data_IF_559404596187
#
_entry.id   IF_559404596187
#
_cell.length_a   1.000
_cell.length_b   1.000
_cell.length_c   1.000
_cell.angle_alpha   90.00
_cell.angle_beta   90.00
_cell.angle_gamma   90.00
#
_symmetry.space_group_name_H-M   'P 1'
#
loop_
_entity.id
_entity.type
_entity.pdbx_description
1 polymer ?
#
# COMPACT_ATOMS: atom_id res chain seq x y z
N UNK A 1 74.60 -9.46 -4.53
CA UNK A 1 73.41 -8.42 -4.63
C UNK A 1 73.47 -7.28 -5.70
N UNK A 2 73.15 -7.65 -7.01
CA UNK A 2 73.58 -6.65 -8.31
C UNK A 2 73.24 -5.18 -7.94
N UNK A 3 73.64 -4.04 -8.40
CA UNK A 3 73.50 -2.64 -8.32
C UNK A 3 71.65 -2.40 -9.39
N UNK A 4 71.75 -3.15 -9.97
CA UNK A 4 70.21 -3.83 -10.67
C UNK A 4 68.86 -3.92 -9.63
N UNK A 5 69.36 -4.66 -8.55
CA UNK A 5 68.12 -5.51 -7.56
C UNK A 5 67.40 -3.94 -6.76
N UNK A 6 68.60 -2.99 -6.31
CA UNK A 6 68.03 -1.71 -5.76
C UNK A 6 67.18 -0.79 -6.73
N UNK A 7 67.37 -0.51 -7.81
CA UNK A 7 66.61 0.58 -8.38
C UNK A 7 65.32 0.16 -9.05
N UNK A 8 65.19 -1.56 -9.59
CA UNK A 8 63.87 -2.16 -9.69
C UNK A 8 62.76 -2.43 -8.14
N UNK A 9 63.40 -1.93 -6.82
CA UNK A 9 62.62 -1.57 -5.84
C UNK A 9 62.25 -0.39 -5.67
N UNK A 10 62.98 0.40 -5.90
CA UNK A 10 62.51 2.05 -5.80
C UNK A 10 61.93 2.13 -6.61
N UNK A 11 61.76 1.64 -8.03
CA UNK A 11 60.62 2.05 -8.76
C UNK A 11 59.18 1.71 -8.55
N UNK A 12 59.18 -0.02 -7.64
CA UNK A 12 58.18 -0.51 -7.46
C UNK A 12 57.27 0.35 -6.37
N UNK A 13 58.31 0.72 -5.42
CA UNK A 13 57.84 1.57 -4.26
C UNK A 13 56.95 3.25 -4.85
N UNK A 14 57.93 3.51 -5.83
CA UNK A 14 57.50 4.84 -6.66
C UNK A 14 55.93 4.97 -6.91
N UNK A 15 56.17 4.20 -7.34
CA UNK A 15 54.46 3.44 -8.62
C UNK A 15 53.33 3.17 -7.63
N UNK A 16 53.52 2.30 -6.65
CA UNK A 16 52.52 1.84 -5.31
C UNK A 16 52.31 2.92 -4.74
N UNK A 17 52.84 3.93 -4.05
CA UNK A 17 53.18 5.22 -3.41
C UNK A 17 51.56 6.02 -4.38
N UNK A 18 52.38 6.28 -5.77
CA UNK A 18 51.62 7.27 -6.43
C UNK A 18 50.12 6.69 -6.93
N UNK A 19 49.94 4.99 -6.56
CA UNK A 19 48.44 4.20 -6.58
C UNK A 19 47.95 4.33 -5.38
N UNK A 20 48.16 4.61 -4.27
CA UNK A 20 47.66 5.32 -3.08
C UNK A 20 47.35 6.53 -2.82
N UNK A 21 48.20 7.66 -3.46
CA UNK A 21 47.98 8.92 -3.98
C UNK A 21 47.05 8.93 -4.31
N UNK A 22 47.12 8.67 -6.01
CA UNK A 22 45.95 8.17 -6.60
C UNK A 22 44.38 7.92 -6.35
N UNK A 23 44.37 6.79 -5.49
CA UNK A 23 43.17 6.32 -4.65
C UNK A 23 42.67 7.19 -3.81
N UNK A 24 43.34 7.44 -2.87
CA UNK A 24 42.98 8.50 -1.68
C UNK A 24 42.62 10.06 -2.40
N UNK A 25 43.03 10.35 -3.10
CA UNK A 25 42.41 11.91 -4.19
C UNK A 25 41.28 10.94 -4.84
N UNK A 26 41.28 10.10 -5.45
CA UNK A 26 39.93 9.28 -5.81
C UNK A 26 38.72 9.41 -5.02
N UNK A 27 39.12 8.73 -3.65
CA UNK A 27 38.14 8.42 -2.23
C UNK A 27 38.60 10.01 -2.07
N UNK A 28 38.76 10.69 -1.67
CA UNK A 28 38.58 12.04 -1.41
C UNK A 28 37.55 12.52 -2.36
N UNK A 29 37.57 12.42 -3.52
CA UNK A 29 36.65 13.19 -4.89
C UNK A 29 35.43 12.48 -4.56
N UNK A 30 35.69 10.79 -4.26
CA UNK A 30 33.98 10.14 -4.03
C UNK A 30 33.61 10.62 -2.95
N UNK A 31 34.16 10.66 -2.07
CA UNK A 31 33.60 11.12 -0.45
C UNK A 31 33.05 12.72 -0.63
N UNK A 32 33.83 13.56 -1.39
CA UNK A 32 33.23 14.81 -1.26
C UNK A 32 32.07 15.05 -2.57
N UNK A 33 31.97 14.13 -3.28
CA UNK A 33 31.07 13.89 -4.46
C UNK A 33 29.85 13.50 -3.84
N UNK A 34 30.10 12.42 -2.41
CA UNK A 34 29.05 11.35 -1.94
C UNK A 34 28.41 12.64 -0.76
N UNK A 35 28.90 13.20 0.06
CA UNK A 35 29.01 14.47 0.71
C UNK A 35 28.42 16.01 0.07
N UNK A 36 28.28 16.18 -0.89
CA UNK A 36 27.94 17.24 -2.30
C UNK A 36 26.75 16.91 -2.67
N UNK A 37 26.33 14.96 -3.15
CA UNK A 37 25.03 14.81 -3.27
C UNK A 37 24.36 14.03 -2.47
N UNK A 38 25.22 14.13 -0.98
CA UNK A 38 23.94 14.17 0.01
C UNK A 38 22.90 15.49 0.39
N UNK A 39 24.04 16.76 -0.21
CA UNK A 39 22.98 18.07 0.02
C UNK A 39 22.58 19.00 -1.27
N UNK A 40 22.28 17.69 -1.92
CA UNK A 40 21.77 17.87 -3.35
C UNK A 40 20.26 17.33 -3.97
N UNK A 41 19.91 16.64 -3.01
CA UNK A 41 18.85 16.34 -2.67
C UNK A 41 17.49 16.40 -2.55
N UNK A 42 17.19 17.67 -3.05
CA UNK A 42 16.10 17.83 -3.22
C UNK A 42 15.42 17.52 -2.54
N UNK A 43 14.89 17.77 -0.95
CA UNK A 43 13.91 17.26 -0.58
C UNK A 43 12.26 17.96 -1.20
N UNK A 44 12.36 17.06 -2.81
CA UNK A 44 10.68 17.04 -3.49
C UNK A 44 9.89 17.24 -1.98
N UNK A 45 9.48 17.88 -1.30
CA UNK A 45 8.11 18.65 -0.51
C UNK A 45 7.06 17.58 -0.70
N UNK A 46 6.74 16.46 0.07
CA UNK A 46 5.77 16.12 0.81
C UNK A 46 4.48 17.55 0.58
N UNK A 47 3.54 18.00 -0.04
CA UNK A 47 2.83 18.71 -0.35
C UNK A 47 2.50 19.29 0.60
N UNK A 48 2.92 21.39 0.27
CA UNK A 48 2.86 21.82 1.58
C UNK A 48 1.48 22.31 2.05
N UNK A 49 0.47 21.25 1.25
CA UNK A 49 -0.74 20.59 2.07
C UNK A 49 -1.08 19.44 2.89
N UNK A 50 -0.11 18.99 2.80
CA UNK A 50 -0.05 17.75 3.84
C UNK A 50 -0.12 17.66 5.32
N UNK A 51 -1.17 17.17 6.49
CA UNK A 51 -1.28 17.55 7.89
C UNK A 51 -0.21 16.76 8.42
N UNK A 52 0.21 17.39 9.90
CA UNK A 52 1.08 16.23 10.39
C UNK A 52 0.52 14.70 10.35
N UNK A 53 -0.39 13.87 10.19
CA UNK A 53 -0.47 12.85 10.24
C UNK A 53 -0.56 12.34 9.00
N UNK A 54 -0.87 12.82 8.33
CA UNK A 54 -0.33 12.55 6.80
C UNK A 54 1.07 12.24 6.72
N UNK A 55 1.91 12.96 7.23
CA UNK A 55 3.20 13.04 6.96
C UNK A 55 3.82 11.39 7.69
N UNK A 56 3.41 11.16 9.40
CA UNK A 56 3.88 10.08 9.68
C UNK A 56 3.35 9.65 8.62
N UNK A 57 2.19 9.38 8.20
CA UNK A 57 1.90 7.83 7.48
C UNK A 57 2.72 7.68 6.18
N UNK A 58 2.83 8.51 5.73
CA UNK A 58 3.83 8.48 4.88
C UNK A 58 5.23 8.24 4.92
N UNK A 59 6.09 8.48 6.13
CA UNK A 59 6.99 7.88 6.29
C UNK A 59 7.11 6.80 7.44
N UNK A 60 6.02 6.75 7.75
CA UNK A 60 5.96 5.16 7.88
C UNK A 60 6.02 4.34 7.25
N UNK A 61 5.29 4.52 5.56
CA UNK A 61 5.53 3.52 4.30
C UNK A 61 7.43 4.07 3.81
N UNK A 62 7.58 4.99 4.05
CA UNK A 62 8.73 5.20 3.32
C UNK A 62 10.08 4.45 4.24
N UNK A 63 9.84 4.39 5.59
CA UNK A 63 10.92 3.91 6.20
C UNK A 63 11.19 2.18 6.23
N UNK A 64 9.68 1.73 5.59
CA UNK A 64 9.97 -0.01 5.52
C UNK A 64 11.02 -0.07 3.99
N UNK A 65 12.11 -1.09 4.03
CA UNK A 65 12.48 -1.63 3.31
C UNK A 65 11.97 -2.09 2.21
N UNK A 66 12.32 -2.56 1.00
CA UNK A 66 11.85 -3.49 -0.11
C UNK A 66 12.20 -4.86 0.28
N UNK A 67 11.67 -5.77 1.51
CA UNK A 67 12.39 -7.14 1.82
C UNK A 67 12.43 -7.85 0.67
N UNK A 68 13.08 -8.38 -0.26
CA UNK A 68 12.52 -9.32 -1.07
C UNK A 68 12.12 -10.63 -0.78
N UNK A 69 11.96 -11.64 -1.64
CA UNK A 69 10.67 -12.99 -1.46
C UNK A 69 11.22 -13.52 -0.67
N UNK A 70 12.25 -13.61 0.03
CA UNK A 70 12.64 -14.85 0.92
C UNK A 70 12.91 -14.39 2.42
N UNK A 71 12.95 -12.62 2.22
CA UNK A 71 12.62 -12.18 3.75
C UNK A 71 11.14 -11.79 4.36
N UNK A 72 10.32 -11.99 2.66
CA UNK A 72 8.82 -11.69 3.30
C UNK A 72 8.28 -13.39 4.02
N UNK A 73 9.13 -14.13 3.40
CA UNK A 73 8.61 -15.73 3.99
C UNK A 73 9.32 -16.06 5.54
N UNK A 74 9.78 -15.17 6.28
CA UNK A 74 10.22 -15.29 7.59
C UNK A 74 9.52 -14.42 8.07
N UNK A 75 8.43 -13.98 7.87
CA UNK A 75 7.45 -13.30 8.58
C UNK A 75 6.45 -13.98 9.06
N UNK A 76 5.98 -13.35 10.63
CA UNK A 76 5.17 -14.12 11.42
C UNK A 76 4.03 -13.95 11.47
N UNK A 77 3.79 -13.03 10.34
CA UNK A 77 2.28 -12.99 9.74
C UNK A 77 2.20 -13.24 8.24
N UNK A 78 2.93 -14.24 7.76
CA UNK A 78 2.71 -14.75 6.76
C UNK A 78 1.71 -15.05 5.71
N UNK A 79 0.96 -15.95 7.15
CA UNK A 79 -0.15 -16.05 6.51
C UNK A 79 -1.54 -15.14 5.99
N UNK A 80 -1.50 -14.26 7.19
CA UNK A 80 -1.85 -12.81 7.29
C UNK A 80 -1.72 -12.20 6.17
N UNK A 81 -0.68 -11.75 5.67
CA UNK A 81 0.06 -11.63 4.44
C UNK A 81 -0.64 -12.40 2.87
N UNK A 82 -0.47 -13.25 3.10
CA UNK A 82 -1.01 -14.08 1.71
C UNK A 82 -2.58 -13.97 1.84
N UNK A 83 -2.84 -14.63 2.64
CA UNK A 83 -4.46 -13.87 3.13
C UNK A 83 -5.17 -12.43 2.87
N UNK A 84 -4.91 -11.51 2.94
CA UNK A 84 -5.18 -10.28 2.51
C UNK A 84 -4.44 -10.28 1.27
N UNK A 85 -3.99 -11.08 0.40
CA UNK A 85 -3.38 -10.56 -0.91
C UNK A 85 -4.40 -11.27 -1.89
N UNK A 86 -5.13 -12.68 -0.87
CA UNK A 86 -6.43 -13.36 -2.04
C UNK A 86 -7.17 -12.92 -1.57
N UNK A 87 -7.98 -12.30 -0.79
CA UNK A 87 -9.17 -11.37 -0.62
C UNK A 87 -9.24 -9.91 -1.38
N UNK A 88 -8.22 -9.45 -1.58
CA UNK A 88 -8.12 -8.53 -2.96
C UNK A 88 -8.11 -9.23 -4.56
N UNK A 89 -7.49 -10.07 -4.43
CA UNK A 89 -7.15 -11.19 -5.91
C UNK A 89 -8.50 -11.04 -5.97
N UNK A 90 -9.56 -11.75 -4.84
CA UNK A 90 -10.45 -12.33 -5.25
C UNK A 90 -12.25 -11.02 -5.19
N UNK A 91 -11.45 -9.89 -4.87
CA UNK A 91 -12.45 -8.72 -5.35
C UNK A 91 -12.14 -8.26 -6.44
N UNK A 92 -11.02 -7.96 -6.60
CA UNK A 92 -10.37 -7.97 -8.29
C UNK A 92 -10.95 -8.53 -9.37
N UNK A 93 -11.11 -9.91 -8.89
CA UNK A 93 -11.51 -11.38 -9.64
C UNK A 93 -12.98 -11.16 -9.96
N UNK A 94 -13.44 -10.81 -8.78
CA UNK A 94 -15.38 -10.72 -9.21
C UNK A 94 -15.74 -9.90 -9.83
N UNK A 95 -14.96 -8.08 -9.86
CA UNK A 95 -15.39 -7.22 -10.17
C UNK A 95 -15.07 -6.60 -11.03
N UNK A 96 -13.52 -6.89 -11.88
CA UNK A 96 -12.54 -6.34 -12.83
C UNK A 96 -13.08 -7.21 -14.28
N UNK A 97 -13.07 -6.18 -15.08
CA UNK A 97 -13.38 -6.88 -16.29
C UNK A 97 -12.15 -7.11 -17.48
N UNK A 98 -11.58 -7.63 -18.46
CA UNK A 98 -10.45 -7.51 -19.07
C UNK A 98 -10.65 -5.98 -19.34
N UNK A 99 -9.80 -5.54 -20.21
CA UNK A 99 -9.60 -4.71 -20.68
C UNK A 99 -9.97 -3.29 -20.44
N UNK A 100 -10.25 -3.50 -19.03
CA UNK A 100 -10.18 -2.17 -18.13
C UNK A 100 -9.53 -1.03 -17.72
N UNK A 101 -9.82 0.22 -17.82
CA UNK A 101 -8.87 1.17 -17.13
C UNK A 101 -8.69 1.36 -15.83
N UNK A 102 -7.94 1.36 -14.88
CA UNK A 102 -7.77 1.41 -13.82
C UNK A 102 -7.16 2.66 -13.10
N UNK A 103 -8.05 3.19 -12.09
CA UNK A 103 -7.25 4.17 -11.36
C UNK A 103 -7.14 3.30 -9.81
N UNK A 104 -5.80 2.80 -9.80
CA UNK A 104 -5.18 2.66 -7.80
C UNK A 104 -4.79 3.85 -6.89
N UNK A 105 -5.84 4.38 -6.13
CA UNK A 105 -5.42 5.05 -5.20
C UNK A 105 -4.55 4.32 -3.93
N UNK A 106 -3.53 5.16 -3.32
CA UNK A 106 -3.01 4.69 -2.55
C UNK A 106 -2.51 3.18 -2.81
N UNK A 107 -1.82 3.20 -3.98
CA UNK A 107 -1.05 1.67 -4.66
C UNK A 107 0.05 0.97 -4.00
N UNK A 108 0.60 2.39 -2.70
CA UNK A 108 1.90 1.93 -2.28
C UNK A 108 3.19 1.40 -3.51
N UNK A 109 3.58 0.60 -2.79
CA UNK A 109 4.58 -0.04 -3.73
C UNK A 109 4.86 -0.64 -4.63
N UNK A 110 3.29 -0.62 -5.00
CA UNK A 110 2.93 -1.59 -6.72
C UNK A 110 2.39 -3.21 -6.13
N UNK A 111 2.26 -3.56 -4.95
CA UNK A 111 1.63 -5.06 -4.63
C UNK A 111 0.65 -5.76 -5.17
N UNK A 112 -0.38 -5.05 -5.75
CA UNK A 112 -1.62 -5.59 -6.72
C UNK A 112 -0.76 -5.31 -8.19
N UNK A 113 0.03 -5.28 -8.14
CA UNK A 113 0.27 -5.42 -10.17
C UNK A 113 0.16 -6.68 -10.71
N UNK A 114 0.56 -7.54 -9.71
CA UNK A 114 0.79 -9.15 -10.95
C UNK A 114 -0.68 -9.09 -10.45
N UNK A 115 -2.04 -8.70 -9.96
CA UNK A 115 -3.62 -8.67 -9.11
C UNK A 115 -4.23 -8.07 -10.82
N UNK A 116 -3.45 -7.08 -11.15
CA UNK A 116 -3.72 -6.35 -12.34
C UNK A 116 -3.20 -6.96 -13.17
N UNK A 117 -2.21 -7.78 -13.32
CA UNK A 117 -1.54 -8.55 -14.56
C UNK A 117 -2.73 -10.14 -14.59
N UNK A 118 -3.32 -10.34 -13.90
CA UNK A 118 -3.93 -11.46 -13.41
C UNK A 118 -5.52 -11.08 -14.46
N UNK A 119 -5.83 -10.03 -13.75
CA UNK A 119 -7.04 -9.31 -14.34
C UNK A 119 -6.92 -8.90 -15.85
N UNK A 120 -6.04 -9.16 -16.30
CA UNK A 120 -5.70 -8.47 -18.01
C UNK A 120 -6.58 -7.15 -18.51
N UNK A 121 -6.16 -6.39 -17.63
CA UNK A 121 -6.72 -4.67 -17.46
C UNK A 121 -6.14 -4.09 -18.87
N UNK A 122 -6.10 -3.07 -19.56
CA UNK A 122 -5.91 -2.17 -20.11
C UNK A 122 -4.79 -1.36 -19.88
N UNK A 123 -5.17 -0.31 -18.98
CA UNK A 123 -4.44 0.76 -18.00
C UNK A 123 -4.19 0.94 -16.88
N UNK A 124 -3.06 1.25 -16.30
CA UNK A 124 -3.18 1.13 -14.97
C UNK A 124 -2.69 2.93 -14.22
N UNK A 125 -3.20 3.58 -13.72
CA UNK A 125 -2.76 4.68 -12.79
C UNK A 125 -2.55 4.82 -11.76
N UNK A 126 -1.42 4.30 -11.08
CA UNK A 126 -0.94 4.19 -9.42
C UNK A 126 -1.04 5.55 -8.60
N UNK A 127 -1.50 6.06 -7.55
CA UNK A 127 -1.49 7.03 -6.78
C UNK A 127 -0.95 6.99 -5.48
N UNK A 128 -0.25 7.60 -5.13
CA UNK A 128 0.47 7.45 -3.49
C UNK A 128 0.97 9.06 -2.97
N UNK A 129 0.52 8.54 -1.76
CA UNK A 129 1.37 9.64 -1.05
C UNK A 129 3.02 9.65 -0.82
N UNK A 130 3.14 8.64 -0.54
CA UNK A 130 4.58 8.63 -0.96
C UNK A 130 5.45 8.23 -1.93
N UNK A 131 6.34 9.17 -1.80
CA UNK A 131 7.53 9.94 -3.40
C UNK A 131 8.10 8.24 -3.65
N UNK A 132 8.54 7.50 -2.20
CA UNK A 132 9.88 6.48 -2.17
C UNK A 132 8.49 4.89 -2.97
N UNK A 133 7.49 5.00 -2.25
CA UNK A 133 6.63 4.36 -2.45
C UNK A 133 6.36 3.94 -4.31
N UNK A 134 5.73 5.41 -4.98
CA UNK A 134 5.89 5.64 -6.16
C UNK A 134 7.44 5.13 -6.81
N UNK A 135 8.55 5.21 -6.51
CA UNK A 135 9.45 4.97 -7.17
C UNK A 135 9.51 3.37 -7.09
N UNK A 136 9.40 2.53 -5.85
CA UNK A 136 9.54 1.23 -5.72
C UNK A 136 8.31 0.35 -6.39
N UNK A 137 7.28 1.23 -6.93
CA UNK A 137 6.18 0.66 -7.11
C UNK A 137 6.45 0.58 -8.81
N UNK A 138 7.25 1.95 -9.57
CA UNK A 138 7.57 2.20 -11.16
C UNK A 138 8.99 1.02 -11.35
N UNK A 139 10.01 0.90 -10.26
CA UNK A 139 11.03 -0.44 -10.24
C UNK A 139 10.25 -1.90 -10.73
N UNK A 140 9.39 -2.08 -9.39
CA UNK A 140 8.43 -3.43 -9.91
C UNK A 140 7.60 -2.99 -11.26
N UNK A 141 6.77 -2.08 -11.62
CA UNK A 141 6.99 -2.68 -12.81
C UNK A 141 7.74 -2.09 -13.64
N UNK A 142 8.50 -1.79 -14.12
CA UNK A 142 9.57 -1.69 -15.07
C UNK A 142 10.30 -3.47 -14.78
N UNK A 143 10.25 -4.14 -13.96
CA UNK A 143 10.61 -5.62 -13.98
C UNK A 143 9.68 -6.51 -14.64
N UNK A 144 8.09 -5.99 -14.06
CA UNK A 144 7.29 -7.10 -15.34
C UNK A 144 6.45 -6.67 -16.65
N UNK A 145 7.43 -5.30 -16.57
CA UNK A 145 7.22 -4.78 -18.66
C UNK A 145 9.02 -5.41 -19.02
N UNK A 146 9.56 -5.92 -18.60
CA UNK A 146 10.83 -5.92 -19.29
C UNK A 146 11.30 -7.61 -18.50
N UNK A 147 10.49 -8.45 -17.79
CA UNK A 147 9.76 -9.86 -17.90
C UNK A 147 9.71 -10.71 -18.96
N UNK A 148 10.23 -11.85 -19.00
CA UNK A 148 9.76 -13.23 -20.18
C UNK A 148 8.85 -13.10 -20.37
N UNK A 149 7.74 -12.64 -19.92
CA UNK A 149 6.38 -12.69 -19.60
C UNK A 149 5.90 -11.17 -19.83
N UNK A 150 5.63 -9.98 -20.54
CA UNK A 150 5.33 -9.05 -20.10
C UNK A 150 3.90 -8.92 -19.82
N UNK A 151 3.66 -7.98 -18.78
CA UNK A 151 2.25 -7.35 -18.41
C UNK A 151 1.40 -7.14 -19.96
N UNK A 152 0.42 -7.30 -20.61
CA UNK A 152 -0.53 -6.66 -21.71
C UNK A 152 -0.93 -5.27 -21.17
N UNK A 153 -0.58 -4.51 -20.08
CA UNK A 153 -1.04 -3.42 -20.23
C UNK A 153 -0.05 -2.37 -19.98
N UNK A 154 -0.55 -1.27 -19.80
CA UNK A 154 0.26 0.09 -19.46
C UNK A 154 0.06 0.86 -18.33
N UNK A 155 0.82 0.97 -17.34
CA UNK A 155 1.12 1.45 -15.57
C UNK A 155 1.84 2.94 -15.66
N UNK A 156 1.15 4.03 -15.45
CA UNK A 156 1.95 5.15 -14.88
C UNK A 156 1.72 5.46 -13.21
N UNK A 157 2.52 5.99 -12.83
CA UNK A 157 2.90 6.03 -11.22
C UNK A 157 3.25 7.12 -10.82
N UNK A 158 2.23 8.20 -10.09
CA UNK A 158 2.21 9.64 -9.56
C UNK A 158 2.26 10.21 -7.94
N UNK A 159 3.11 10.75 -7.55
CA UNK A 159 2.79 11.01 -5.76
C UNK A 159 1.85 12.08 -6.05
N UNK A 160 0.91 11.78 -5.35
CA UNK A 160 -0.47 12.66 -4.76
C UNK A 160 -1.06 12.48 -3.32
N UNK A 161 -1.30 13.32 -2.79
CA UNK A 161 -2.36 13.19 -1.45
C UNK A 161 -3.71 12.95 -1.84
N UNK A 162 -4.01 12.04 -2.55
CA UNK A 162 -5.37 11.78 -2.95
C UNK A 162 -6.60 12.35 -1.89
N UNK A 163 -6.21 12.35 -0.80
CA UNK A 163 -7.01 12.81 0.19
C UNK A 163 -7.00 14.48 0.28
N UNK A 164 -6.11 15.22 0.30
CA UNK A 164 -6.47 16.66 0.08
C UNK A 164 -6.15 17.53 -1.20
N UNK A 165 -6.16 16.46 -2.41
CA UNK A 165 -5.86 17.48 -3.41
C UNK A 165 -6.77 16.66 -4.85
N UNK A 166 -7.10 17.37 -5.34
CA UNK A 166 -8.23 16.52 -6.76
C UNK A 166 -7.08 15.61 -7.56
N UNK A 167 -7.52 14.49 -8.14
CA UNK A 167 -6.31 14.03 -9.11
C UNK A 167 -6.38 14.49 -10.36
N UNK A 168 -7.00 15.15 -10.95
CA UNK A 168 -7.44 15.83 -11.98
C UNK A 168 -6.56 17.06 -12.10
N UNK A 169 -5.40 17.29 -11.04
CA UNK A 169 -4.13 18.27 -10.96
C UNK A 169 -3.36 17.79 -12.15
N UNK A 170 -3.24 16.10 -11.69
CA UNK A 170 -2.24 15.39 -13.10
C UNK A 170 -2.68 15.76 -14.15
N UNK A 171 -1.82 15.78 -15.38
CA UNK A 171 -2.43 16.35 -16.45
C UNK A 171 -2.54 15.22 -17.50
N UNK A 172 -2.43 14.04 -17.27
CA UNK A 172 -2.23 12.64 -17.73
C UNK A 172 -3.58 12.14 -17.40
N UNK A 173 -4.08 12.96 -16.50
CA UNK A 173 -5.61 11.74 -15.55
C UNK A 173 -6.46 13.18 -15.60
N UNK A 174 -6.27 14.38 -15.93
CA UNK A 174 -7.52 15.68 -15.97
C UNK A 174 -8.40 15.05 -16.57
N UNK A 175 -8.60 14.60 -17.86
CA UNK A 175 -9.58 14.06 -19.13
C UNK A 175 -9.53 12.65 -19.34
N UNK A 176 -8.89 11.50 -18.44
CA UNK A 176 -9.29 10.27 -18.50
C UNK A 176 -10.31 9.81 -17.64
N UNK A 177 -10.68 8.78 -17.94
CA UNK A 177 -12.23 8.08 -17.29
C UNK A 177 -11.54 7.09 -17.25
N UNK A 178 -11.94 6.30 -15.74
CA UNK A 178 -11.49 4.88 -15.56
C UNK A 178 -12.62 3.82 -15.57
N UNK A 179 -12.55 3.14 -15.69
CA UNK A 179 -13.73 1.95 -15.60
C UNK A 179 -13.92 1.04 -13.98
N UNK A 180 -12.67 0.96 -13.25
CA UNK A 180 -12.71 0.75 -11.87
C UNK A 180 -11.86 2.11 -11.13
N UNK A 181 -12.18 2.24 -10.04
CA UNK A 181 -11.11 2.74 -8.91
C UNK A 181 -10.97 2.03 -8.28
N UNK A 182 -9.80 1.46 -7.56
CA UNK A 182 -9.17 0.81 -6.57
C UNK A 182 -8.87 1.44 -5.39
N UNK A 183 -9.02 1.09 -4.04
CA UNK A 183 -8.30 1.62 -2.69
C UNK A 183 -8.36 0.57 -1.65
N UNK A 184 -7.65 -0.28 -1.65
CA UNK A 184 -6.65 -0.98 -0.81
C UNK A 184 -6.06 -0.94 0.52
N UNK A 185 -6.98 -1.10 1.25
CA UNK A 185 -6.28 -1.04 2.85
C UNK A 185 -6.02 0.95 3.17
N UNK A 186 -6.71 1.69 2.59
CA UNK A 186 -6.08 2.99 2.48
C UNK A 186 -7.12 4.31 3.20
N UNK A 187 -8.14 3.88 2.56
CA UNK A 187 -9.45 4.58 2.85
C UNK A 187 -9.80 5.12 4.16
N UNK A 188 -9.51 4.40 5.30
CA UNK A 188 -9.56 4.73 6.96
C UNK A 188 -8.92 6.13 7.44
N UNK A 189 -8.04 6.46 6.69
CA UNK A 189 -6.67 7.59 6.23
C UNK A 189 -7.87 9.01 6.32
N UNK A 190 -8.87 8.76 5.36
CA UNK A 190 -9.16 10.07 4.47
C UNK A 190 -10.54 10.63 5.94
N UNK A 191 -10.68 9.63 6.79
CA UNK A 191 -11.79 9.87 8.08
C UNK A 191 -10.81 10.24 8.66
N UNK A 192 -9.59 11.44 8.80
CA UNK A 192 -8.86 12.45 10.12
C UNK A 192 -10.20 13.33 10.14
N UNK A 193 -10.92 13.99 8.99
CA UNK A 193 -11.52 15.04 8.59
C UNK A 193 -12.86 14.72 7.46
N UNK A 194 -13.90 15.44 7.98
CA UNK A 194 -14.80 15.39 6.54
C UNK A 194 -13.97 15.97 5.21
N UNK A 195 -13.78 16.61 5.17
CA UNK A 195 -13.09 16.95 4.07
C UNK A 195 -11.88 16.13 3.28
N UNK A 196 -11.35 15.64 4.02
CA UNK A 196 -10.69 14.80 3.41
C UNK A 196 -11.40 13.70 3.08
N UNK A 197 -11.95 12.83 3.83
CA UNK A 197 -13.21 11.47 3.25
C UNK A 197 -14.03 12.68 2.07
N UNK A 198 -14.71 13.39 1.92
CA UNK A 198 -15.43 13.69 0.45
C UNK A 198 -14.35 14.36 -0.33
N UNK A 199 -12.95 14.37 -0.28
CA UNK A 199 -11.96 14.51 -1.31
C UNK A 199 -11.30 12.99 -1.75
N UNK A 200 -11.73 12.01 -1.17
CA UNK A 200 -11.10 10.91 -1.40
C UNK A 200 -12.71 10.33 -2.48
N UNK A 201 -13.48 10.44 -1.77
CA UNK A 201 -14.72 9.96 -2.72
C UNK A 201 -15.29 10.99 -3.91
N UNK A 202 -15.10 12.28 -4.02
CA UNK A 202 -14.70 13.19 -5.03
C UNK A 202 -13.64 12.44 -6.43
N UNK A 203 -12.61 12.10 -6.06
CA UNK A 203 -11.55 11.37 -6.99
C UNK A 203 -11.96 10.57 -7.06
N UNK A 204 -12.86 9.61 -6.36
CA UNK A 204 -12.95 8.19 -6.68
C UNK A 204 -14.35 7.91 -7.99
N UNK A 205 -14.98 9.17 -7.76
CA UNK A 205 -16.09 8.98 -8.63
C UNK A 205 -16.34 9.88 -9.71
N UNK A 206 -15.69 11.05 -9.75
CA UNK A 206 -15.05 12.04 -11.04
C UNK A 206 -14.86 11.56 -12.02
N UNK A 207 -13.64 10.92 -11.99
CA UNK A 207 -13.10 10.37 -13.45
C UNK A 207 -13.22 8.86 -13.90
N UNK A 208 -14.36 8.26 -12.66
CA UNK A 208 -14.84 7.11 -12.70
C UNK A 208 -16.59 6.66 -14.19
N UNK A 209 -16.30 6.04 -15.27
CA UNK A 209 -17.32 5.88 -16.10
C UNK A 209 -18.73 5.66 -15.53
N UNK A 210 -19.77 6.24 -15.97
CA UNK A 210 -21.37 5.70 -15.72
C UNK A 210 -21.05 3.99 -15.93
N UNK A 211 -21.82 3.58 -14.89
CA UNK A 211 -21.35 1.75 -14.49
C UNK A 211 -20.32 1.26 -13.83
N UNK A 212 -19.39 2.06 -14.26
CA UNK A 212 -17.44 2.18 -13.59
C UNK A 212 -18.09 1.60 -11.93
N UNK A 213 -17.04 0.94 -11.38
CA UNK A 213 -16.78 0.21 -10.31
C UNK A 213 -16.05 1.24 -9.15
N UNK A 214 -15.95 1.64 -7.93
CA UNK A 214 -15.15 2.14 -6.80
C UNK A 214 -15.25 0.44 -5.86
N UNK A 215 -14.28 -0.22 -5.83
CA UNK A 215 -14.00 -1.19 -4.98
C UNK A 215 -12.69 -0.75 -3.77
N UNK A 216 -12.58 -1.07 -2.78
CA UNK A 216 -11.61 -1.48 -1.96
C UNK A 216 -11.80 -2.13 -0.62
N UNK A 217 -10.94 -1.87 0.23
CA UNK A 217 -10.90 -2.40 1.41
C UNK A 217 -10.65 -1.62 2.70
N UNK A 218 -11.75 -1.88 4.16
CA UNK A 218 -11.48 -0.59 4.56
C UNK A 218 -11.52 -1.15 6.64
N UNK A 219 -11.13 -0.48 7.26
CA UNK A 219 -11.58 -1.21 8.58
C UNK A 219 -13.35 -1.00 9.33
N UNK A 220 -13.52 -1.97 9.80
CA UNK A 220 -15.45 -2.42 10.34
C UNK A 220 -15.06 -1.59 11.34
N UNK A 221 -15.65 -0.24 11.77
CA UNK A 221 -15.40 0.60 13.39
C UNK A 221 -16.88 -0.50 13.61
N UNK A 222 -17.88 -1.27 13.50
CA UNK A 222 -18.83 -1.86 14.52
C UNK A 222 -17.25 -2.70 15.03
N UNK A 223 -16.96 -3.41 14.27
CA UNK A 223 -16.01 -4.76 14.92
C UNK A 223 -15.23 -3.86 16.04
N UNK A 224 -14.49 -2.69 15.71
CA UNK A 224 -13.32 -2.11 16.63
C UNK A 224 -14.29 -1.74 17.55
N UNK A 225 -14.96 -1.07 17.46
CA UNK A 225 -15.82 -0.47 18.65
C UNK A 225 -16.24 -1.53 19.50
N UNK A 226 -17.08 -2.37 19.16
CA UNK A 226 -17.46 -3.62 19.76
C UNK A 226 -16.27 -4.26 20.72
N UNK A 227 -15.45 -4.46 20.32
CA UNK A 227 -14.06 -4.86 20.98
C UNK A 227 -13.65 -4.09 22.16
N UNK A 228 -13.27 -3.14 21.52
CA UNK A 228 -13.29 -1.22 22.31
C UNK A 228 -14.14 -1.23 23.59
N UNK A 229 -15.15 -2.01 23.18
CA UNK A 229 -16.13 -1.58 24.70
C UNK A 229 -16.67 -2.68 25.96
N UNK A 230 -15.63 -3.79 25.02
CA UNK A 230 -15.46 -5.18 26.11
C UNK A 230 -14.62 -4.60 27.12
N UNK A 231 -13.83 -4.03 27.20
CA UNK A 231 -12.51 -3.48 27.73
C UNK A 231 -12.85 -2.78 29.17
N UNK A 232 -11.78 -3.41 30.15
CA UNK A 232 -12.08 -2.17 31.14
C UNK A 232 -12.14 -0.60 31.06
N UNK A 233 -12.95 0.25 31.75
CA UNK A 233 -13.89 1.46 31.50
C UNK A 233 -12.62 2.37 31.17
N UNK A 234 -11.29 1.81 32.11
CA UNK A 234 -9.81 2.86 31.85
C UNK A 234 -9.00 2.50 30.96
N UNK A 235 -8.82 1.05 29.56
CA UNK A 235 -8.82 0.12 29.24
C UNK A 235 -8.69 0.88 27.60
N UNK A 236 -7.74 1.53 27.08
CA UNK A 236 -8.09 1.92 25.58
C UNK A 236 -7.21 1.21 24.19
N UNK A 237 -6.53 0.40 24.61
CA UNK A 237 -5.92 -0.63 24.02
C UNK A 237 -6.49 -1.79 23.90
N UNK A 238 -6.49 -2.91 22.91
CA UNK A 238 -6.52 -4.37 22.83
C UNK A 238 -5.71 -4.84 22.00
N UNK A 239 -5.56 -5.75 21.25
CA UNK A 239 -4.81 -6.83 20.74
C UNK A 239 -5.00 -8.31 20.92
N UNK A 240 -3.58 -8.69 20.19
CA UNK A 240 -3.06 -10.61 20.47
C UNK A 240 -1.86 -9.81 20.15
N UNK A 241 -1.05 -11.07 20.37
CA UNK A 241 0.44 -11.46 19.77
C UNK A 241 0.83 -10.93 18.89
N UNK A 242 0.35 -10.64 17.54
CA UNK A 242 0.57 -9.54 16.46
C UNK A 242 0.12 -8.48 15.78
N UNK A 243 -0.86 -8.36 16.63
CA UNK A 243 -1.77 -6.71 16.45
C UNK A 243 -1.92 -5.95 17.99
N UNK A 244 -2.04 -4.69 17.89
CA UNK A 244 -2.58 -3.70 18.54
C UNK A 244 -3.48 -2.36 18.00
N UNK A 245 -4.46 -2.23 18.59
CA UNK A 245 -5.42 -0.91 18.60
C UNK A 245 -5.58 -0.19 19.62
N UNK A 246 -5.00 1.30 19.54
CA UNK A 246 -4.55 1.88 21.16
C UNK A 246 -5.61 3.47 20.67
N UNK A 247 -7.13 3.18 21.23
CA UNK A 247 -7.46 4.52 21.02
C UNK A 247 -7.18 5.82 21.78
N UNK A 248 -7.36 6.92 21.54
CA UNK A 248 -6.81 8.39 22.64
C UNK A 248 -8.07 8.54 23.48
N UNK A 249 -9.32 7.84 23.20
CA UNK A 249 -10.94 7.92 24.21
C UNK A 249 -11.54 6.95 23.69
N UNK A 250 -12.19 6.65 24.41
CA UNK A 250 -13.20 5.61 23.89
C UNK A 250 -14.94 6.38 25.05
N UNK A 251 -15.25 7.45 24.72
CA UNK A 251 -16.10 8.27 25.36
C UNK A 251 -17.12 8.15 24.35
N UNK A 252 -16.86 9.37 23.62
CA UNK A 252 -16.89 9.70 22.16
C UNK A 252 -16.82 8.83 21.05
N UNK A 253 -17.96 8.77 20.43
CA UNK A 253 -17.56 8.06 18.97
C UNK A 253 -18.09 9.35 17.82
N UNK A 254 -17.50 10.64 17.23
CA UNK A 254 -17.27 11.42 16.06
C UNK A 254 -16.94 10.51 15.09
N UNK A 255 -18.02 11.45 13.83
CA UNK A 255 -18.21 10.80 12.36
C UNK A 255 -16.80 10.96 12.10
N UNK A 256 -16.07 12.09 11.77
CA UNK A 256 -14.63 12.05 11.79
C UNK A 256 -13.81 12.32 12.86
N UNK A 257 -12.32 12.10 12.57
CA UNK A 257 -11.08 12.25 13.60
C UNK A 257 -10.96 11.13 15.22
N UNK A 258 -12.06 10.14 15.20
CA UNK A 258 -12.15 9.37 15.90
C UNK A 258 -10.59 8.25 15.81
N UNK A 259 -9.45 8.80 16.35
CA UNK A 259 -8.19 8.15 15.50
C UNK A 259 -7.86 7.32 16.74
N UNK A 260 -7.53 6.10 15.97
CA UNK A 260 -6.51 5.32 16.90
C UNK A 260 -4.88 5.12 16.48
N UNK A 261 -4.30 4.18 16.66
CA UNK A 261 -3.15 3.86 16.37
C UNK A 261 -3.12 2.07 16.19
N UNK A 262 -2.37 2.03 14.77
CA UNK A 262 -2.81 0.62 14.40
C UNK A 262 -0.73 0.53 14.63
N UNK A 263 -0.70 -1.15 15.48
CA UNK A 263 0.65 -1.83 15.53
C UNK A 263 0.15 -3.39 14.67
N UNK A 264 0.76 -3.95 13.58
CA UNK A 264 0.65 -4.86 13.41
C UNK A 264 2.37 -5.12 12.65
N UNK A 265 2.52 -6.39 13.49
CA UNK A 265 3.89 -7.23 13.59
C UNK A 265 4.35 -7.41 11.96
N UNK A 266 5.31 -7.09 11.93
CA UNK A 266 6.40 -6.70 10.49
C UNK A 266 5.35 -6.52 9.12
N UNK A 267 4.68 -5.70 9.44
CA UNK A 267 3.28 -4.98 8.57
C UNK A 267 3.89 -3.31 9.14
N UNK A 268 2.98 -2.66 10.16
CA UNK A 268 2.68 -1.43 10.58
C UNK A 268 2.99 -1.65 12.07
N UNK A 269 3.70 -0.19 11.84
CA UNK A 269 4.40 0.62 13.29
C UNK A 269 3.72 1.93 13.59
N UNK A 270 2.58 1.73 14.84
CA UNK A 270 2.13 2.53 15.42
C UNK A 270 1.32 3.84 14.20
N UNK A 271 0.57 3.35 13.07
CA UNK A 271 0.12 4.24 12.36
C UNK A 271 -0.83 5.18 12.70
N UNK A 272 -1.52 6.33 12.77
CA UNK A 272 -2.66 7.05 12.78
C UNK A 272 -3.55 6.61 11.68
N UNK A 273 -4.45 5.76 12.46
CA UNK A 273 -5.93 5.54 11.60
C UNK A 273 -7.12 6.03 11.96
N UNK A 274 -8.19 6.03 11.21
CA UNK A 274 -9.76 6.54 11.62
C UNK A 274 -11.05 5.61 11.84
N UNK A 275 -11.82 5.60 12.77
CA UNK A 275 -12.47 5.01 12.56
C UNK A 275 -13.69 5.67 11.35
N UNK A 276 -13.78 4.11 10.78
CA UNK A 276 -14.56 4.58 9.26
C UNK A 276 -16.21 3.54 9.61
N UNK A 277 -17.00 4.50 10.26
CA UNK A 277 -18.45 4.10 10.26
C UNK A 277 -19.23 3.71 9.14
N UNK A 278 -19.11 2.54 8.60
CA UNK A 278 -19.46 2.60 6.98
C UNK A 278 -21.24 2.75 6.64
N UNK A 279 -22.23 2.90 7.57
CA UNK A 279 -23.43 3.46 6.85
C UNK A 279 -23.27 4.83 6.63
N UNK A 280 -22.38 6.02 7.27
CA UNK A 280 -21.96 6.48 6.98
C UNK A 280 -21.21 6.91 5.77
N UNK A 281 -19.75 6.42 5.89
CA UNK A 281 -18.96 6.25 4.32
C UNK A 281 -20.78 5.60 3.02
N UNK A 282 -21.13 4.75 3.76
CA UNK A 282 -22.55 4.35 2.36
C UNK A 282 -23.06 5.68 1.69
N UNK A 283 -23.14 6.19 2.63
CA UNK A 283 -24.47 7.34 2.75
C UNK A 283 -23.54 8.60 2.34
N UNK A 284 -22.40 8.91 2.42
CA UNK A 284 -21.48 10.23 2.27
C UNK A 284 -21.24 9.48 0.45
N UNK A 285 -21.37 8.76 0.17
CA UNK A 285 -20.77 7.71 -1.34
C UNK A 285 -21.64 8.20 -1.97
N UNK A 286 -23.20 7.92 -1.83
CA UNK A 286 -24.26 8.15 -2.55
C UNK A 286 -24.51 9.59 -2.72
N UNK A 287 -24.08 10.85 -2.17
CA UNK A 287 -24.06 12.06 -2.67
C UNK A 287 -23.01 12.40 -3.78
N UNK A 288 -22.17 11.42 -4.26
CA UNK A 288 -21.43 10.98 -5.49
C UNK A 288 -21.55 10.45 -6.31
N UNK A 289 -22.85 9.77 -6.18
CA UNK A 289 -23.47 9.31 -7.58
C UNK A 289 -22.73 7.36 -7.48
N UNK A 290 -22.54 7.19 -5.91
CA UNK A 290 -21.99 5.70 -5.68
C UNK A 290 -22.94 5.33 -5.19
N UNK A 291 -23.30 3.96 -5.64
CA UNK A 291 -24.11 2.78 -4.70
C UNK A 291 -24.08 1.46 -4.51
N UNK A 292 -24.00 1.32 -2.92
CA UNK A 292 -23.35 0.05 -2.83
C UNK A 292 -23.81 -1.17 -3.76
N UNK A 293 -23.25 -2.29 -4.12
CA UNK A 293 -23.61 -3.47 -4.76
C UNK A 293 -22.62 -4.62 -4.18
N UNK A 294 -22.06 -4.07 -3.41
CA UNK A 294 -21.12 -5.50 -2.49
C UNK A 294 -20.38 -4.94 -1.24
N UNK A 295 -20.44 -5.42 -0.29
CA UNK A 295 -19.70 -5.06 1.22
C UNK A 295 -20.14 -6.51 2.07
N UNK A 296 -18.71 -7.01 2.60
CA UNK A 296 -18.54 -8.57 3.20
C UNK A 296 -17.70 -8.43 3.95
N UNK A 297 -17.52 -8.99 5.45
CA UNK A 297 -16.42 -8.90 5.92
C UNK A 297 -15.25 -10.07 5.62
N UNK A 298 -14.25 -9.95 5.77
CA UNK A 298 -13.12 -10.71 4.98
C UNK A 298 -13.12 -12.27 5.09
N UNK A 299 -14.01 -13.05 6.35
CA UNK A 299 -14.40 -14.11 6.84
C UNK A 299 -15.69 -14.41 6.00
N UNK A 300 -16.31 -13.88 5.82
CA UNK A 300 -17.24 -14.21 4.90
C UNK A 300 -16.68 -13.95 3.01
N UNK A 301 -15.86 -13.13 2.70
CA UNK A 301 -15.44 -13.32 1.35
C UNK A 301 -14.90 -14.46 1.47
N UNK A 302 -13.59 -15.17 2.18
CA UNK A 302 -13.28 -16.15 2.36
C UNK A 302 -14.32 -17.44 2.27
N UNK A 303 -15.34 -17.68 3.35
CA UNK A 303 -15.74 -18.85 3.07
C UNK A 303 -16.68 -19.08 2.10
N UNK A 304 -17.34 -18.14 1.36
CA UNK A 304 -18.25 -18.29 0.73
C UNK A 304 -16.89 -18.57 -1.13
N UNK A 305 -15.71 -18.00 -1.40
CA UNK A 305 -15.41 -17.45 -2.58
C UNK A 305 -14.23 -18.89 -2.18
N UNK A 306 -14.19 -19.28 -1.03
CA UNK A 306 -13.16 -20.91 -0.75
C UNK A 306 -13.99 -22.08 -1.67
N UNK A 307 -15.19 -22.01 -1.77
CA UNK A 307 -16.64 -22.88 -2.46
C UNK A 307 -16.20 -22.66 -4.19
N UNK A 308 -15.63 -21.62 -4.55
CA UNK A 308 -16.11 -21.07 -6.11
C UNK A 308 -14.33 -22.33 -6.51
N UNK A 309 -14.46 -23.28 -6.98
CA UNK A 309 -13.08 -23.77 -7.71
C UNK A 309 -11.83 -22.86 -7.93
N UNK A 310 -12.07 -21.59 -8.78
CA UNK A 310 -10.98 -20.95 -9.29
C UNK A 310 -10.04 -20.43 -8.40
N UNK A 311 -11.51 -19.69 -7.02
CA UNK A 311 -10.55 -19.23 -6.26
C UNK A 311 -10.09 -19.88 -4.97
N UNK A 312 -10.71 -20.77 -4.70
CA UNK A 312 -10.01 -22.31 -4.01
C UNK A 312 -8.33 -22.78 -4.65
N UNK A 313 -8.41 -23.00 -5.57
CA UNK A 313 -7.31 -23.15 -6.41
C UNK A 313 -5.68 -22.24 -6.27
N UNK A 314 -6.61 -20.81 -6.22
CA UNK A 314 -6.02 -19.69 -6.00
C UNK A 314 -5.18 -19.61 -4.23
N UNK A 315 -6.12 -20.26 -3.54
CA UNK A 315 -5.63 -20.50 -1.66
C UNK A 315 -4.52 -20.91 -1.71
N UNK A 316 -4.56 -22.28 -2.27
CA UNK A 316 -2.99 -22.86 -2.22
C UNK A 316 -1.91 -22.39 -3.18
N UNK A 317 -2.37 -21.39 -4.51
CA UNK A 317 -1.67 -21.45 -5.21
C UNK A 317 -0.45 -20.21 -4.08
N UNK A 318 -1.27 -19.41 -3.46
CA UNK A 318 -0.70 -18.17 -2.73
C UNK A 318 -0.48 -18.18 -1.37
N UNK A 319 -0.35 -19.77 -1.11
CA UNK A 319 0.05 -20.47 0.11
C UNK A 319 -0.50 -19.75 1.50
N UNK A 320 -2.13 -19.59 1.72
CA UNK A 320 -2.84 -18.86 2.48
C UNK A 320 -3.14 -20.20 3.35
N UNK A 321 -3.47 -21.33 2.50
CA UNK A 321 -3.48 -22.80 3.28
C UNK A 321 -2.76 -23.68 2.42
N UNK A 322 -2.22 -24.86 3.18
CA UNK A 322 -1.30 -25.72 2.50
C UNK A 322 -2.13 -26.94 1.84
N UNK A 323 -2.08 -27.69 0.64
CA UNK A 323 -3.02 -28.56 0.26
C UNK A 323 -2.48 -30.01 1.31
N UNK A 324 -1.31 -30.17 1.97
CA UNK A 324 -0.96 -31.42 2.33
C UNK A 324 -0.50 -31.23 3.77
N UNK A 325 -0.26 -29.80 4.60
CA UNK A 325 -0.26 -29.82 5.68
C UNK A 325 -1.57 -29.19 6.25
N UNK A 326 -1.70 -29.40 8.12
CA UNK A 326 -3.10 -28.60 8.66
C UNK A 326 -2.51 -27.22 8.99
N UNK A 327 -1.38 -26.52 8.02
CA UNK A 327 -1.01 -24.96 8.28
C UNK A 327 -1.88 -23.95 7.90
N UNK A 328 -2.46 -23.28 8.89
CA UNK A 328 -3.31 -22.32 8.32
C UNK A 328 -3.10 -21.23 8.96
N UNK A 329 -3.91 -20.03 8.89
CA UNK A 329 -3.53 -18.60 10.01
C UNK A 329 -3.75 -19.46 10.99
N UNK A 330 -3.05 -18.64 11.92
CA UNK A 330 -3.12 -18.75 13.81
C UNK A 330 -4.57 -17.98 14.08
N UNK A 331 -5.19 -18.19 15.07
CA UNK A 331 -6.19 -17.85 15.69
C UNK A 331 -5.86 -16.02 15.79
N UNK A 332 -4.70 -16.12 16.10
CA UNK A 332 -4.32 -14.73 15.90
C UNK A 332 -4.52 -13.72 14.83
N UNK A 333 -3.84 -14.20 13.35
CA UNK A 333 -3.93 -13.41 12.43
C UNK A 333 -5.50 -13.98 12.12
N UNK A 334 -6.10 -15.16 12.73
CA UNK A 334 -7.62 -15.22 11.89
C UNK A 334 -8.60 -13.77 12.31
N UNK A 335 -7.92 -13.42 14.58
CA UNK A 335 -8.70 -12.54 14.49
C UNK A 335 -8.17 -11.24 14.01
N UNK A 336 -7.33 -10.93 13.54
CA UNK A 336 -6.71 -9.45 12.83
C UNK A 336 -7.23 -9.83 11.41
N UNK A 337 -7.60 -10.37 10.56
CA UNK A 337 -8.22 -10.65 9.04
C UNK A 337 -9.58 -10.15 9.30
N UNK A 338 -10.55 -9.90 10.55
CA UNK A 338 -11.60 -9.89 11.25
C UNK A 338 -11.86 -8.47 11.38
N UNK A 339 -11.10 -7.39 11.30
CA UNK A 339 -11.20 -6.13 11.32
C UNK A 339 -11.40 -5.43 10.28
N UNK A 340 -11.39 -6.67 8.88
CA UNK A 340 -11.66 -5.74 7.87
C UNK A 340 -12.89 -6.01 7.07
N UNK A 341 -13.61 -5.11 5.86
CA UNK A 341 -14.94 -5.29 4.82
C UNK A 341 -13.87 -5.03 3.66
N UNK A 342 -14.30 -5.90 2.73
CA UNK A 342 -14.41 -5.74 1.16
C UNK A 342 -15.26 -4.86 1.09
N UNK A 343 -15.75 -4.02 -0.12
CA UNK A 343 -16.46 -3.61 -0.43
C UNK A 343 -16.76 -2.66 -2.28
N UNK A 344 -17.84 -3.53 -2.46
CA UNK A 344 -17.66 -2.60 -3.90
C UNK A 344 -19.04 -1.42 -4.47
N UNK A 345 -18.89 -0.15 -4.92
CA UNK A 345 -20.06 0.54 -5.55
C UNK A 345 -19.49 0.78 -6.83
N UNK A 346 -20.83 1.03 -7.52
CA UNK A 346 -21.22 1.34 -8.92
C UNK A 346 -21.53 2.72 -9.09
N UNK A 347 -20.80 3.14 -10.01
CA UNK A 347 -21.48 4.99 -10.29
C UNK A 347 -22.85 4.85 -11.32
N UNK A 348 -23.53 5.27 -10.46
CA UNK A 348 -24.54 5.54 -11.44
C UNK A 348 -24.68 6.88 -11.82
N UNK A 349 -25.75 7.27 -12.90
CA UNK A 349 -25.92 8.59 -13.09
C UNK A 349 -26.61 9.48 -12.36
N UNK A 350 -26.01 10.70 -12.34
CA UNK A 350 -26.41 11.56 -11.00
C UNK A 350 -26.91 13.00 -12.27
#
# INVERSE_FOLDING_TARGET
MSSRDFENQSSKRKYEENKDFENQSLNQGLKRKHEANLDSNKSIKVTKTSTPNSRIVADHYNKKPDVGVEKRNESTILFLKNFNNWIKSVIIGKHVEPNSDILDMGCGKGGDLLKWKAAKISTLVGLDLSDVSIEDAKKRWENIRGGKHPAGFHAEFHVLDCFSNPITSIASIKNKLFDVVSMQFCLHYSFETENKARMALKNASSNLKEGGLFIGTVTDANWIVKKLKTLDPKALEFGNSIYSIVFEQKHEFPTFGHKYRFNLEDAINDCPEYLVHFPTFEKMAREYGLELIYKKRFHDIYNESKEDLQYRELLYKMSVIKRKEPIEMSDAEWEAAGIYIGFAFKKVRT
#
